data_IF_023291953774
#
_entry.id   IF_023291953774
#
_cell.length_a   1.000
_cell.length_b   1.000
_cell.length_c   1.000
_cell.angle_alpha   90.00
_cell.angle_beta   90.00
_cell.angle_gamma   90.00
#
_symmetry.space_group_name_H-M   'P 1'
#
loop_
_entity.id
_entity.type
_entity.pdbx_description
1 polymer ?
#
# COMPACT_ATOMS: atom_id res chain seq x y z
N UNK A 1 -30.17 2.98 21.67
CA UNK A 1 -30.21 3.80 21.12
C UNK A 1 -29.70 3.38 19.31
N UNK A 2 -30.36 2.55 18.81
CA UNK A 2 -29.68 1.75 17.20
C UNK A 2 -30.26 3.06 16.42
N UNK A 3 -29.24 3.95 15.90
CA UNK A 3 -29.35 4.73 14.97
C UNK A 3 -29.31 3.87 13.72
N UNK A 4 -30.19 3.15 12.95
CA UNK A 4 -30.82 2.55 12.28
C UNK A 4 -31.52 3.54 10.89
N UNK A 5 -30.81 4.99 10.54
CA UNK A 5 -30.84 6.02 10.25
C UNK A 5 -29.88 6.87 9.05
N UNK A 6 -29.39 6.05 8.26
CA UNK A 6 -28.94 6.79 6.95
C UNK A 6 -28.56 5.86 6.10
N UNK A 7 -29.50 5.53 5.23
CA UNK A 7 -29.81 4.82 3.76
C UNK A 7 -29.45 6.36 2.83
N UNK A 8 -28.27 6.63 2.90
CA UNK A 8 -27.97 8.34 2.16
C UNK A 8 -28.69 7.41 0.59
N UNK A 9 -29.88 7.56 0.19
CA UNK A 9 -29.86 7.93 -1.60
C UNK A 9 -28.98 8.77 -1.78
N UNK A 10 -27.87 7.89 -2.28
CA UNK A 10 -27.07 8.90 -3.10
C UNK A 10 -27.43 8.95 -4.51
N UNK A 11 -28.12 10.25 -4.81
CA UNK A 11 -29.30 10.54 -5.90
C UNK A 11 -28.43 11.45 -7.19
N UNK A 12 -27.09 11.78 -6.53
CA UNK A 12 -26.03 12.53 -8.03
C UNK A 12 -25.03 11.83 -8.01
N UNK A 13 -24.72 11.68 -9.42
CA UNK A 13 -23.13 10.92 -9.52
C UNK A 13 -22.07 11.54 -8.57
N UNK A 14 -21.19 10.16 -7.86
CA UNK A 14 -20.28 11.29 -7.09
C UNK A 14 -20.39 11.08 -5.93
N UNK A 15 -21.77 10.96 -5.33
CA UNK A 15 -22.24 11.20 -4.13
C UNK A 15 -21.63 9.92 -3.02
N UNK A 16 -21.69 8.93 -3.68
CA UNK A 16 -21.35 7.83 -3.20
C UNK A 16 -19.66 8.14 -2.76
N UNK A 17 -18.97 8.12 -3.93
CA UNK A 17 -17.58 7.96 -3.57
C UNK A 17 -16.91 9.58 -2.73
N UNK A 18 -18.02 10.43 -2.96
CA UNK A 18 -17.45 11.46 -1.83
C UNK A 18 -17.67 10.81 -0.40
N UNK A 19 -19.17 10.39 0.31
CA UNK A 19 -19.16 10.06 1.16
C UNK A 19 -18.26 9.07 1.87
N UNK A 20 -17.88 7.63 0.57
CA UNK A 20 -17.37 6.92 0.98
C UNK A 20 -15.24 6.93 1.02
N UNK A 21 -14.78 8.36 0.72
CA UNK A 21 -13.63 8.92 1.08
C UNK A 21 -13.89 9.66 2.09
N UNK A 22 -15.03 10.58 2.53
CA UNK A 22 -14.94 11.20 3.87
C UNK A 22 -15.23 9.82 4.68
N UNK A 23 -15.66 8.72 4.82
CA UNK A 23 -16.09 8.13 5.63
C UNK A 23 -14.61 7.42 5.48
N UNK A 24 -13.68 7.57 4.94
CA UNK A 24 -12.46 6.58 4.91
C UNK A 24 -11.54 7.50 5.27
N UNK A 25 -11.41 9.08 5.28
CA UNK A 25 -10.91 9.80 5.85
C UNK A 25 -11.08 10.35 7.98
N UNK A 26 -12.16 9.13 8.50
CA UNK A 26 -12.15 9.75 9.72
C UNK A 26 -11.40 8.36 10.55
N UNK A 27 -10.30 8.96 11.39
CA UNK A 27 -9.45 8.43 11.74
C UNK A 27 -9.86 7.08 12.88
N UNK A 28 -10.94 6.43 13.26
CA UNK A 28 -11.31 4.88 13.84
C UNK A 28 -11.38 4.35 12.55
N UNK A 29 -11.15 4.43 11.28
CA UNK A 29 -11.32 3.10 10.65
C UNK A 29 -10.07 3.03 9.85
N UNK A 30 -8.66 3.73 10.23
CA UNK A 30 -7.26 3.92 9.66
C UNK A 30 -6.16 2.64 9.85
N UNK A 31 -6.54 1.81 10.77
CA UNK A 31 -6.21 0.38 10.82
C UNK A 31 -5.70 -0.21 9.79
N UNK A 32 -7.30 -0.41 9.05
CA UNK A 32 -7.66 -1.14 7.79
C UNK A 32 -7.57 -0.56 6.54
N UNK A 33 -7.46 0.93 6.41
CA UNK A 33 -6.51 1.49 5.58
C UNK A 33 -4.80 1.55 5.26
N UNK A 34 -4.56 1.95 6.30
CA UNK A 34 -2.88 2.03 6.13
C UNK A 34 -2.51 0.15 5.98
N UNK A 35 -2.75 -0.77 6.34
CA UNK A 35 -3.02 -2.12 6.49
C UNK A 35 -3.26 -2.47 4.77
N UNK A 36 -4.36 -1.97 4.15
CA UNK A 36 -4.85 -2.04 2.41
C UNK A 36 -3.63 -1.59 1.69
N UNK A 37 -3.28 0.10 2.35
CA UNK A 37 -2.43 0.61 1.24
C UNK A 37 -1.02 -0.28 1.34
N UNK A 38 -0.49 -0.42 2.52
CA UNK A 38 0.71 -0.66 2.64
C UNK A 38 1.11 -2.24 1.94
N UNK A 39 -0.28 -3.60 2.10
CA UNK A 39 0.07 -4.49 0.76
C UNK A 39 -0.23 -3.88 -0.63
N UNK A 40 -0.65 -2.89 -0.97
CA UNK A 40 -0.96 -2.54 -2.34
C UNK A 40 0.92 -1.71 -2.58
N UNK A 41 1.77 -1.19 -1.69
CA UNK A 41 3.04 -0.80 -2.17
C UNK A 41 3.71 -2.24 -2.10
N UNK A 42 3.98 -3.46 -1.06
CA UNK A 42 3.87 -4.51 -1.10
C UNK A 42 4.27 -5.34 -2.63
N UNK A 43 2.32 -5.13 -3.03
CA UNK A 43 2.25 -6.01 -4.35
C UNK A 43 3.52 -5.74 -5.10
N UNK A 44 3.23 -4.16 -5.42
CA UNK A 44 4.10 -3.13 -6.24
C UNK A 44 5.28 -3.54 -6.31
N UNK A 45 6.11 -3.71 -5.17
CA UNK A 45 7.09 -4.01 -4.92
C UNK A 45 7.93 -5.06 -5.54
N UNK A 46 6.68 -6.22 -5.16
CA UNK A 46 7.11 -7.20 -5.65
C UNK A 46 7.25 -7.02 -7.62
N UNK A 47 6.19 -6.71 -8.01
CA UNK A 47 6.37 -6.35 -9.37
C UNK A 47 7.23 -6.38 -10.06
N UNK A 48 7.72 -4.84 -9.52
CA UNK A 48 9.24 -4.10 -10.09
C UNK A 48 10.14 -4.62 -9.90
N UNK A 49 10.47 -5.54 -9.14
CA UNK A 49 11.32 -6.61 -8.03
C UNK A 49 11.18 -7.57 -9.38
N UNK A 50 10.69 -8.33 -9.97
CA UNK A 50 10.07 -9.31 -11.07
C UNK A 50 11.24 -8.20 -12.71
N UNK A 51 10.27 -7.30 -12.69
CA UNK A 51 10.69 -6.19 -13.78
C UNK A 51 12.26 -5.89 -13.73
N UNK A 52 12.92 -6.23 -12.83
CA UNK A 52 14.36 -5.70 -13.15
C UNK A 52 14.23 -4.25 -12.51
N UNK A 53 12.99 -3.50 -12.54
CA UNK A 53 12.57 -2.26 -11.63
C UNK A 53 13.71 -1.77 -10.25
N UNK A 54 14.52 -2.03 -10.10
CA UNK A 54 15.24 -2.64 -8.85
C UNK A 54 15.12 -0.97 -7.50
N UNK A 55 15.02 0.39 -8.38
CA UNK A 55 14.89 1.30 -7.74
C UNK A 55 13.43 1.48 -7.13
N UNK A 56 12.69 1.48 -8.19
CA UNK A 56 10.67 1.34 -7.93
C UNK A 56 10.37 0.63 -7.36
N UNK A 57 10.71 -0.78 -7.13
CA UNK A 57 10.85 -1.88 -6.06
C UNK A 57 10.95 -1.18 -4.85
N UNK A 58 12.47 -0.86 -4.70
CA UNK A 58 12.86 -0.10 -3.32
C UNK A 58 11.61 0.41 -2.49
N UNK A 59 11.69 1.79 -3.29
CA UNK A 59 10.68 2.47 -2.82
C UNK A 59 9.47 2.22 -2.80
N UNK A 60 8.74 1.50 -2.95
CA UNK A 60 7.29 0.92 -2.88
C UNK A 60 7.32 -0.13 -1.32
N UNK A 61 8.81 -0.89 -1.67
CA UNK A 61 8.96 -1.45 -0.31
C UNK A 61 8.77 -0.79 0.54
N UNK A 62 10.08 0.24 0.72
CA UNK A 62 10.03 1.26 2.24
C UNK A 62 8.77 1.77 2.48
N UNK A 63 7.86 1.90 1.23
CA UNK A 63 6.45 2.98 1.90
C UNK A 63 5.30 1.34 2.10
N UNK A 64 5.40 0.15 1.87
CA UNK A 64 5.12 -0.70 2.92
C UNK A 64 5.74 -0.89 3.82
N UNK A 65 7.18 -1.33 4.05
CA UNK A 65 7.46 -0.68 5.77
C UNK A 65 7.34 -0.06 6.45
N UNK A 66 7.16 1.23 6.47
CA UNK A 66 6.51 2.78 7.33
C UNK A 66 4.85 2.77 7.40
N UNK A 67 4.48 1.86 6.38
CA UNK A 67 2.47 2.06 6.92
C UNK A 67 2.36 1.29 7.59
N UNK A 68 2.79 -0.41 7.52
CA UNK A 68 2.28 -1.24 8.56
C UNK A 68 3.56 -2.56 8.73
N UNK A 69 3.97 -1.87 10.37
CA UNK A 69 4.57 -3.22 11.18
C UNK A 69 4.07 -4.62 10.74
N UNK A 70 3.27 -5.46 10.66
CA UNK A 70 2.82 -6.60 10.32
C UNK A 70 3.53 -7.05 9.08
N UNK A 71 3.63 -6.39 8.01
CA UNK A 71 4.53 -6.52 6.83
C UNK A 71 5.60 -6.42 6.60
N UNK A 72 6.15 -5.52 7.43
CA UNK A 72 7.27 -5.03 7.47
C UNK A 72 8.66 -6.17 7.19
N UNK A 73 8.44 -7.54 7.87
CA UNK A 73 9.55 -8.61 7.28
C UNK A 73 9.31 -8.51 5.56
N UNK A 74 8.45 -8.75 5.17
CA UNK A 74 8.28 -9.07 3.64
C UNK A 74 8.90 -7.82 3.05
N UNK A 75 8.29 -6.97 3.06
CA UNK A 75 8.69 -5.47 2.08
C UNK A 75 10.61 -5.50 2.76
N UNK A 76 11.37 -5.20 3.57
CA UNK A 76 12.71 -5.99 3.58
C UNK A 76 13.55 -6.99 3.04
N UNK A 77 12.40 -8.11 3.33
CA UNK A 77 12.82 -9.37 2.07
C UNK A 77 13.17 -8.47 0.83
N UNK A 78 11.95 -8.28 0.22
CA UNK A 78 11.97 -7.84 -0.85
C UNK A 78 13.09 -6.70 -1.04
N UNK A 79 13.50 -5.56 -0.58
CA UNK A 79 14.16 -4.62 -0.81
C UNK A 79 15.96 -4.96 -0.30
N UNK A 80 15.88 -6.20 0.37
CA UNK A 80 17.43 -6.95 0.36
C UNK A 80 17.73 -7.67 -1.13
N UNK A 81 16.22 -8.17 -1.47
CA UNK A 81 16.96 -8.70 -3.09
C UNK A 81 16.97 -7.91 -3.97
N UNK A 82 16.58 -6.25 -3.64
CA UNK A 82 16.55 -5.57 -4.70
C UNK A 82 18.19 -5.21 -4.58
N UNK A 83 18.76 -5.29 -3.46
CA UNK A 83 20.48 -4.72 -2.77
C UNK A 83 21.13 -5.62 -3.50
N UNK A 84 20.57 -7.17 -3.04
CA UNK A 84 21.69 -7.83 -3.80
C UNK A 84 21.79 -8.07 -5.13
N UNK A 85 20.38 -7.93 -6.05
CA UNK A 85 20.72 -7.96 -7.51
C UNK A 85 21.22 -7.36 -8.08
N UNK A 86 21.15 -5.72 -7.28
CA UNK A 86 21.92 -4.86 -7.67
C UNK A 86 23.56 -5.02 -7.64
N UNK A 87 24.08 -5.50 -6.55
CA UNK A 87 25.36 -5.87 -6.59
C UNK A 87 26.23 -6.88 -7.18
N UNK A 88 24.96 -8.12 -7.70
CA UNK A 88 25.28 -9.04 -8.38
C UNK A 88 25.53 -8.56 -9.95
N UNK A 89 24.89 -7.64 -10.26
CA UNK A 89 24.85 -7.32 -11.55
C UNK A 89 25.89 -6.08 -11.71
N UNK A 90 26.00 -5.69 -10.94
CA UNK A 90 27.08 -4.47 -10.60
C UNK A 90 28.60 -4.76 -10.82
N UNK A 91 28.56 -6.19 -11.00
CA UNK A 91 30.14 -6.92 -11.13
C UNK A 91 30.44 -6.96 -12.50
N UNK A 92 29.72 -6.95 -13.75
CA UNK A 92 29.98 -7.29 -14.87
C UNK A 92 30.47 -5.90 -15.97
N UNK A 93 31.14 -5.07 -15.06
CA UNK A 93 31.47 -3.78 -15.99
C UNK A 93 32.78 -3.51 -15.86
#
# INVERSE_FOLDING_TARGET
MTDHGSRAKFERPGEFARWFLEREMLASAGMGLAADRARLHLGRAVAFLDQGMLRESLTEANSAAYLDRAIRPEALLVARMCVLRELVGGAGG
#
